data_IF_000479048420
#
_entry.id   IF_000479048420
#
_cell.length_a   1.000
_cell.length_b   1.000
_cell.length_c   1.000
_cell.angle_alpha   90.00
_cell.angle_beta   90.00
_cell.angle_gamma   90.00
#
_symmetry.space_group_name_H-M   'P 1'
#
loop_
_entity.id
_entity.type
_entity.pdbx_description
1 polymer ?
#
# COMPACT_ATOMS: atom_id res chain seq x y z
N UNK A 1 -11.54 -4.39 -22.28
CA UNK A 1 -10.71 -3.57 -21.09
C UNK A 1 -11.45 -3.61 -19.33
N UNK A 2 -10.75 -3.86 -18.69
CA UNK A 2 -10.73 -4.11 -17.50
C UNK A 2 -10.50 -2.57 -16.75
N UNK A 3 -11.43 -1.82 -16.55
CA UNK A 3 -11.32 -0.37 -15.82
C UNK A 3 -11.30 -1.29 -14.39
N UNK A 4 -10.29 -0.85 -13.45
CA UNK A 4 -10.41 -1.05 -11.93
C UNK A 4 -10.77 0.56 -11.68
N UNK A 5 -11.88 0.63 -11.32
CA UNK A 5 -13.00 1.99 -10.55
C UNK A 5 -12.09 2.72 -9.63
N UNK A 6 -11.15 2.35 -8.79
CA UNK A 6 -10.36 2.14 -7.72
C UNK A 6 -10.14 1.07 -6.93
N UNK A 7 -8.88 1.00 -6.40
CA UNK A 7 -8.41 -0.10 -5.87
C UNK A 7 -7.66 0.39 -4.31
N UNK A 8 -7.83 0.33 -2.57
CA UNK A 8 -7.14 0.79 -2.05
C UNK A 8 -6.10 0.02 -1.31
N UNK A 9 -4.89 0.35 -1.97
CA UNK A 9 -3.84 -0.29 -0.99
C UNK A 9 -3.14 0.04 0.50
N UNK A 10 -2.94 -0.48 1.36
CA UNK A 10 -2.10 0.08 2.48
C UNK A 10 -1.03 -0.56 2.76
N UNK A 11 -0.24 0.68 3.54
CA UNK A 11 1.27 -0.32 3.69
C UNK A 11 1.21 0.15 5.31
N UNK A 12 2.37 -0.91 6.11
CA UNK A 12 2.67 -0.94 7.61
C UNK A 12 4.10 -1.45 7.10
N UNK A 13 5.27 -0.62 7.62
CA UNK A 13 6.08 -1.09 7.76
C UNK A 13 6.56 -1.12 9.08
N UNK A 14 6.79 -2.35 9.52
CA UNK A 14 6.76 -3.15 10.80
C UNK A 14 8.68 -3.87 10.87
N UNK A 15 8.87 -4.25 12.18
CA UNK A 15 10.03 -4.75 12.33
C UNK A 15 11.44 -3.97 11.73
N UNK A 16 11.47 -2.29 11.80
CA UNK A 16 12.48 -1.66 11.40
C UNK A 16 13.59 -1.64 12.15
N UNK A 17 15.08 -2.24 11.78
CA UNK A 17 15.84 -2.07 12.31
C UNK A 17 16.78 -1.11 11.64
N UNK A 18 17.56 -0.32 12.58
CA UNK A 18 18.39 1.03 11.55
C UNK A 18 20.23 0.64 12.43
N UNK A 19 21.27 0.34 11.20
CA UNK A 19 22.28 -0.04 11.52
C UNK A 19 23.24 0.92 11.33
N UNK A 20 24.03 1.81 11.93
CA UNK A 20 25.07 2.86 11.67
C UNK A 20 26.31 2.17 10.53
N UNK A 21 26.17 3.15 9.34
CA UNK A 21 27.28 2.29 8.41
C UNK A 21 27.62 4.23 7.69
N UNK A 22 29.07 4.05 8.51
CA UNK A 22 29.68 5.94 7.98
C UNK A 22 28.63 6.35 8.30
N UNK A 23 28.64 7.49 6.89
CA UNK A 23 27.82 8.30 6.69
C UNK A 23 26.33 8.21 7.04
N UNK A 24 25.58 7.27 6.86
CA UNK A 24 24.20 6.60 6.73
C UNK A 24 23.88 5.66 8.01
N UNK A 25 22.69 5.74 7.68
CA UNK A 25 21.93 4.51 8.18
C UNK A 25 21.66 3.52 7.04
N UNK A 26 21.83 2.43 7.43
CA UNK A 26 20.93 0.74 6.40
C UNK A 26 19.74 0.20 7.33
N UNK A 27 18.70 0.69 6.81
CA UNK A 27 17.57 0.29 7.30
C UNK A 27 16.99 -0.93 6.74
N UNK A 28 16.55 -1.41 7.35
CA UNK A 28 15.47 -3.16 7.08
C UNK A 28 14.09 -3.29 7.74
N UNK A 29 13.67 -3.82 7.19
CA UNK A 29 12.03 -4.00 7.87
C UNK A 29 11.23 -4.53 6.60
N UNK A 30 9.89 -4.91 7.18
CA UNK A 30 9.23 -5.78 6.00
C UNK A 30 7.44 -4.72 6.45
N UNK A 31 7.72 -4.17 4.86
CA UNK A 31 6.33 -3.50 4.61
C UNK A 31 5.15 -4.39 4.78
N UNK A 32 4.09 -4.84 5.45
CA UNK A 32 3.09 -5.75 4.85
C UNK A 32 1.92 -4.89 3.86
N UNK A 33 1.41 -5.09 2.90
CA UNK A 33 0.43 -4.67 1.83
C UNK A 33 -0.84 -5.26 2.52
N UNK A 34 -1.75 -4.74 2.13
CA UNK A 34 -3.56 -4.95 2.14
C UNK A 34 -4.06 -4.32 0.99
N UNK A 35 -4.65 -4.69 0.11
CA UNK A 35 -5.38 -4.32 -1.10
C UNK A 35 -6.80 -4.90 -0.63
N UNK A 36 -7.88 -3.96 -0.65
CA UNK A 36 -9.46 -4.15 -1.06
C UNK A 36 -9.28 -3.29 -1.98
N UNK A 37 -10.58 -3.85 -2.87
CA UNK A 37 -11.07 -3.40 -4.15
C UNK A 37 -12.60 -4.08 -3.83
N UNK A 38 -13.56 -3.60 -4.56
CA UNK A 38 -14.84 -4.34 -4.94
C UNK A 38 -14.93 -3.82 -6.53
N UNK A 39 -14.92 -4.78 -7.22
CA UNK A 39 -15.45 -4.73 -8.66
C UNK A 39 -16.92 -5.17 -8.46
N UNK A 40 -17.79 -4.23 -9.01
CA UNK A 40 -19.27 -4.31 -9.36
C UNK A 40 -19.84 -4.39 -10.82
N UNK A 41 -19.33 -3.75 -11.80
CA UNK A 41 -19.68 -3.85 -12.85
C UNK A 41 -18.24 -3.30 -13.88
N UNK A 42 -18.39 -4.19 -15.17
CA UNK A 42 -17.40 -4.03 -16.08
C UNK A 42 -17.60 -3.30 -17.12
N UNK A 43 -18.17 -2.22 -16.38
CA UNK A 43 -18.59 -1.11 -17.41
C UNK A 43 -18.07 0.08 -16.75
N UNK A 44 -18.51 0.13 -15.45
CA UNK A 44 -18.25 0.80 -14.22
C UNK A 44 -18.46 2.76 -15.04
N UNK A 45 -19.81 2.96 -15.63
CA UNK A 45 -20.20 3.80 -15.95
C UNK A 45 -21.20 4.53 -15.12
N UNK A 46 -20.50 5.39 -14.67
CA UNK A 46 -21.42 6.59 -13.85
C UNK A 46 -22.84 6.04 -14.28
N UNK A 47 -23.64 5.68 -13.38
CA UNK A 47 -25.21 5.79 -13.30
C UNK A 47 -25.36 6.95 -14.05
N UNK A 48 -26.17 7.13 -15.19
CA UNK A 48 -27.17 8.17 -15.56
C UNK A 48 -28.29 8.12 -15.06
N UNK A 49 -29.08 7.02 -13.55
CA UNK A 49 -29.69 7.25 -13.43
C UNK A 49 -29.75 6.97 -11.91
N UNK A 50 -29.00 6.85 -11.22
CA UNK A 50 -28.82 6.96 -9.82
C UNK A 50 -28.49 5.07 -9.12
N UNK A 51 -29.03 4.12 -9.85
CA UNK A 51 -28.72 2.51 -9.50
C UNK A 51 -28.12 2.15 -10.55
N UNK A 52 -27.37 1.54 -9.29
CA UNK A 52 -26.21 0.47 -10.29
C UNK A 52 -26.26 -0.54 -10.88
N UNK A 53 -26.54 -0.40 -12.09
CA UNK A 53 -26.95 -1.47 -13.51
C UNK A 53 -25.95 -2.55 -13.88
N UNK A 54 -25.85 -4.21 -12.77
CA UNK A 54 -24.61 -4.60 -13.04
C UNK A 54 -25.69 -5.55 -14.27
N UNK A 55 -25.55 -5.53 -15.34
CA UNK A 55 -26.70 -6.49 -16.55
C UNK A 55 -25.43 -7.63 -16.96
N UNK A 56 -24.45 -8.15 -16.78
CA UNK A 56 -23.51 -8.97 -17.20
C UNK A 56 -22.02 -9.54 -16.29
N UNK A 57 -22.27 -9.70 -14.87
CA UNK A 57 -21.24 -9.87 -13.89
C UNK A 57 -22.30 -10.24 -12.39
N UNK A 58 -21.30 -10.58 -11.72
CA UNK A 58 -21.64 -11.03 -10.31
C UNK A 58 -20.55 -9.95 -9.72
N UNK A 59 -20.81 -9.28 -9.19
CA UNK A 59 -20.36 -8.23 -8.52
C UNK A 59 -19.02 -9.15 -7.23
N UNK A 60 -17.98 -9.22 -7.07
CA UNK A 60 -17.18 -9.75 -6.52
C UNK A 60 -15.74 -8.72 -5.84
N UNK A 61 -15.32 -9.23 -4.59
CA UNK A 61 -14.55 -8.68 -3.77
C UNK A 61 -12.90 -9.44 -3.91
N UNK A 62 -12.05 -8.34 -4.50
CA UNK A 62 -10.90 -8.66 -4.61
C UNK A 62 -10.09 -7.93 -3.44
N UNK A 63 -9.50 -9.21 -2.64
CA UNK A 63 -8.68 -8.98 -1.47
C UNK A 63 -7.44 -9.80 -1.89
N UNK A 64 -5.77 -9.01 -1.54
CA UNK A 64 -4.58 -8.96 -1.61
C UNK A 64 -3.76 -8.77 -0.05
N UNK A 65 -2.80 -9.83 0.09
CA UNK A 65 -2.04 -9.71 1.56
C UNK A 65 -0.58 -9.95 0.79
N UNK A 66 -0.02 -9.27 0.93
CA UNK A 66 1.78 -9.99 1.00
C UNK A 66 2.35 -8.61 1.60
N UNK A 67 3.97 -9.54 2.38
CA UNK A 67 4.88 -8.70 2.59
C UNK A 67 6.39 -9.03 1.89
N UNK A 68 7.12 -8.06 1.96
CA UNK A 68 8.22 -7.62 1.30
C UNK A 68 9.24 -7.04 2.48
N UNK A 69 10.54 -7.54 2.26
CA UNK A 69 11.68 -6.92 3.02
C UNK A 69 11.65 -5.91 2.19
N UNK A 70 12.22 -5.18 2.99
CA UNK A 70 13.06 -3.80 2.38
C UNK A 70 14.07 -4.04 3.13
N UNK A 71 15.41 -3.10 2.47
CA UNK A 71 16.82 -2.88 2.52
C UNK A 71 16.85 -1.70 2.21
N UNK A 72 17.41 -0.56 2.26
CA UNK A 72 17.93 0.54 1.54
C UNK A 72 18.65 1.55 3.25
N UNK A 73 20.11 2.28 1.89
CA UNK A 73 20.63 3.30 2.74
C UNK A 73 20.03 5.00 3.06
N UNK A 74 19.87 5.91 4.23
CA UNK A 74 19.56 6.57 4.36
C UNK A 74 20.38 7.69 4.77
N UNK A 75 20.42 8.97 4.06
CA UNK A 75 21.47 9.72 5.07
C UNK A 75 20.98 9.76 6.57
N UNK A 76 22.15 10.27 7.16
CA UNK A 76 22.18 10.06 9.04
C UNK A 76 21.31 11.12 9.19
N UNK A 77 21.30 12.45 8.81
CA UNK A 77 20.37 13.36 8.87
C UNK A 77 19.29 13.14 8.73
N UNK A 78 18.43 12.67 7.54
CA UNK A 78 17.26 12.17 7.13
C UNK A 78 17.07 11.20 7.92
N UNK A 79 17.33 10.12 8.86
CA UNK A 79 17.13 8.82 9.45
C UNK A 79 16.91 9.59 11.46
N UNK A 80 18.12 10.25 11.87
CA UNK A 80 17.80 10.87 13.01
C UNK A 80 16.59 11.99 13.07
N UNK A 81 16.65 13.08 12.04
CA UNK A 81 15.46 13.48 12.54
C UNK A 81 14.03 13.99 11.95
N UNK A 82 13.76 12.84 10.82
CA UNK A 82 12.81 12.11 10.18
C UNK A 82 12.25 10.73 10.50
N UNK A 83 12.99 10.60 10.53
CA UNK A 83 12.40 8.37 10.53
C UNK A 83 12.39 8.06 11.64
N UNK A 84 13.45 8.24 12.69
CA UNK A 84 13.27 7.55 14.12
C UNK A 84 12.24 8.34 15.02
N UNK A 85 12.17 9.56 14.97
CA UNK A 85 10.81 9.99 15.95
C UNK A 85 9.62 9.41 15.27
N UNK A 86 9.53 9.20 13.80
CA UNK A 86 8.27 8.48 13.31
C UNK A 86 7.95 6.78 13.95
N UNK A 87 9.28 6.53 13.76
CA UNK A 87 8.97 5.26 14.59
C UNK A 87 8.53 4.96 15.79
N UNK A 88 8.86 5.89 16.91
CA UNK A 88 7.93 6.24 17.94
C UNK A 88 8.71 5.16 19.05
N UNK A 89 10.09 5.23 18.97
CA UNK A 89 11.09 4.36 19.89
C UNK A 89 11.53 5.51 20.83
#
# INVERSE_FOLDING_TARGET
>A
MWTIGGATSRGKLTNVKAENVDDKYRVSGVINYELYDKFTDPYDMKDLTGKEWNPNGTPYVITGEWSESVNFDVNKDIYENKIKPMLGQ
#
